data_IF_474236760623
#
_entry.id   IF_474236760623
#
_cell.length_a   1.000
_cell.length_b   1.000
_cell.length_c   1.000
_cell.angle_alpha   90.00
_cell.angle_beta   90.00
_cell.angle_gamma   90.00
#
_symmetry.space_group_name_H-M   'P 1'
#
loop_
_entity.id
_entity.type
_entity.pdbx_description
1 polymer ?
#
# COMPACT_ATOMS: atom_id res chain seq x y z
N UNK A 1 8.60 -15.00 -59.66
CA UNK A 1 7.86 -14.34 -60.70
C UNK A 1 8.05 -13.03 -60.25
N UNK A 2 8.68 -12.44 -60.06
CA UNK A 2 8.78 -11.12 -60.87
C UNK A 2 7.58 -10.01 -61.26
N UNK A 3 8.20 -9.14 -60.39
CA UNK A 3 8.19 -7.46 -61.07
C UNK A 3 7.91 -6.46 -60.38
N UNK A 4 9.27 -5.59 -60.10
CA UNK A 4 9.83 -4.28 -60.58
C UNK A 4 8.96 -2.72 -60.42
N UNK A 5 9.58 -2.12 -59.40
CA UNK A 5 10.41 -0.95 -59.48
C UNK A 5 9.49 -0.18 -60.03
N UNK A 6 9.17 1.28 -59.79
CA UNK A 6 9.68 2.57 -60.10
C UNK A 6 9.33 3.88 -59.41
N UNK A 7 10.88 4.55 -58.72
CA UNK A 7 11.08 5.28 -58.61
C UNK A 7 10.72 6.86 -59.56
N UNK A 8 9.84 7.93 -59.16
CA UNK A 8 10.22 8.88 -59.33
C UNK A 8 10.28 10.24 -58.95
N UNK A 9 11.67 10.87 -58.74
CA UNK A 9 12.71 11.65 -58.09
C UNK A 9 11.87 13.21 -59.22
N UNK A 10 11.40 14.28 -58.72
CA UNK A 10 11.07 15.46 -59.45
C UNK A 10 11.51 16.59 -58.61
N UNK A 11 12.80 16.27 -59.45
CA UNK A 11 13.14 17.96 -58.91
C UNK A 11 12.12 19.35 -59.75
N UNK A 12 11.93 20.54 -59.35
CA UNK A 12 12.15 21.93 -59.76
C UNK A 12 12.44 22.63 -59.52
N UNK A 13 13.59 23.46 -59.77
CA UNK A 13 14.33 24.61 -59.57
C UNK A 13 13.51 25.70 -60.52
N UNK A 14 13.07 26.38 -59.95
CA UNK A 14 13.05 27.92 -60.79
C UNK A 14 12.72 29.39 -60.36
N UNK A 15 13.62 30.02 -59.59
CA UNK A 15 14.04 31.44 -59.87
C UNK A 15 13.18 32.61 -59.93
N UNK A 16 13.84 33.18 -59.36
CA UNK A 16 13.82 34.99 -59.48
C UNK A 16 12.91 35.27 -60.09
N UNK A 17 11.95 36.19 -59.29
CA UNK A 17 11.77 37.99 -59.77
C UNK A 17 11.54 38.86 -58.61
N UNK A 18 12.54 39.68 -58.71
CA UNK A 18 12.54 41.15 -57.49
C UNK A 18 11.48 41.82 -58.53
N UNK A 19 10.40 42.33 -57.52
CA UNK A 19 10.06 43.67 -57.86
C UNK A 19 10.17 44.17 -56.58
N UNK A 20 10.91 45.51 -56.31
CA UNK A 20 10.71 46.92 -55.34
C UNK A 20 9.70 47.62 -55.98
N UNK A 21 8.45 47.84 -54.77
CA UNK A 21 7.36 48.97 -54.70
C UNK A 21 8.15 48.78 -53.12
N UNK A 22 8.79 50.27 -53.37
CA UNK A 22 8.58 51.26 -52.41
C UNK A 22 7.03 51.61 -52.05
N UNK A 23 6.74 51.68 -50.94
CA UNK A 23 5.42 52.97 -49.88
C UNK A 23 5.36 52.52 -48.46
N UNK A 24 5.70 53.52 -48.45
CA UNK A 24 4.93 54.35 -46.83
C UNK A 24 5.01 53.84 -45.40
N UNK A 25 5.92 54.14 -44.65
CA UNK A 25 5.64 54.33 -43.00
C UNK A 25 4.43 54.35 -42.78
N UNK A 26 3.99 53.75 -41.91
CA UNK A 26 2.91 54.15 -40.66
C UNK A 26 3.55 53.34 -39.39
N UNK A 27 3.63 54.66 -38.82
CA UNK A 27 4.92 54.71 -37.08
C UNK A 27 3.28 54.27 -36.69
N UNK A 28 2.88 53.23 -36.12
CA UNK A 28 2.21 52.89 -34.88
C UNK A 28 3.29 52.11 -34.12
N UNK A 29 3.54 53.15 -33.15
CA UNK A 29 4.47 52.33 -32.02
C UNK A 29 3.93 51.79 -31.09
N UNK A 30 3.96 50.42 -31.27
CA UNK A 30 3.80 49.72 -30.25
C UNK A 30 5.10 48.98 -29.36
N UNK A 31 5.48 49.95 -28.21
CA UNK A 31 6.31 49.70 -27.25
C UNK A 31 6.25 48.92 -26.91
N UNK A 32 6.76 47.14 -27.64
CA UNK A 32 6.65 46.13 -27.15
C UNK A 32 8.54 46.41 -26.69
N UNK A 33 8.48 46.83 -25.32
CA UNK A 33 9.73 46.26 -24.74
C UNK A 33 10.02 44.93 -24.66
N UNK A 34 11.24 44.68 -25.25
CA UNK A 34 11.78 43.44 -25.66
C UNK A 34 12.12 42.68 -24.04
N UNK A 35 11.67 41.51 -23.50
CA UNK A 35 12.13 41.09 -22.28
C UNK A 35 13.36 40.84 -22.30
N UNK A 36 13.98 41.20 -21.09
CA UNK A 36 15.55 40.57 -20.75
C UNK A 36 15.26 39.67 -20.82
N UNK A 37 16.60 38.68 -21.70
CA UNK A 37 16.67 37.65 -21.74
C UNK A 37 17.95 37.13 -20.84
N UNK A 38 17.64 36.79 -19.95
CA UNK A 38 18.75 36.12 -18.59
C UNK A 38 19.21 34.80 -18.91
N UNK A 39 20.75 34.81 -19.63
CA UNK A 39 20.82 33.19 -19.74
C UNK A 39 21.71 32.33 -18.14
N UNK A 40 21.61 31.83 -18.35
CA UNK A 40 22.17 31.49 -16.76
C UNK A 40 23.62 30.25 -17.21
N UNK A 41 23.59 30.53 -18.44
CA UNK A 41 25.12 30.41 -18.15
C UNK A 41 26.06 31.51 -18.42
N UNK A 42 25.55 32.49 -18.05
CA UNK A 42 26.24 34.07 -17.88
C UNK A 42 26.69 34.28 -16.39
N UNK A 43 27.62 35.22 -16.57
CA UNK A 43 28.12 35.70 -15.03
C UNK A 43 27.29 36.11 -14.13
N UNK A 44 26.91 35.43 -13.17
CA UNK A 44 25.87 36.10 -12.25
C UNK A 44 26.51 37.60 -11.81
N UNK A 45 25.13 37.80 -11.69
CA UNK A 45 25.01 39.65 -11.21
C UNK A 45 24.25 40.25 -10.19
N UNK A 46 24.51 41.03 -9.39
CA UNK A 46 23.49 41.24 -8.14
C UNK A 46 22.32 42.52 -8.71
N UNK A 47 21.48 42.39 -8.74
CA UNK A 47 19.90 43.03 -8.49
C UNK A 47 19.61 43.39 -7.36
N UNK A 48 19.09 44.79 -7.17
CA UNK A 48 18.42 44.99 -6.01
C UNK A 48 16.56 45.03 -7.09
N UNK A 49 15.48 44.15 -5.94
CA UNK A 49 14.39 43.77 -6.40
C UNK A 49 13.67 45.48 -6.17
N UNK A 50 12.95 46.19 -7.79
CA UNK A 50 12.38 47.17 -7.30
C UNK A 50 10.94 46.72 -7.27
N UNK A 51 10.31 45.85 -8.05
CA UNK A 51 9.49 45.59 -8.05
C UNK A 51 8.92 44.18 -8.02
N UNK A 52 7.65 43.43 -7.35
CA UNK A 52 7.26 41.89 -7.68
C UNK A 52 5.68 42.19 -8.11
N UNK A 53 5.64 41.42 -8.88
CA UNK A 53 4.29 40.70 -9.74
C UNK A 53 3.58 39.80 -10.10
N UNK A 54 2.17 39.04 -9.31
CA UNK A 54 1.84 38.30 -9.17
C UNK A 54 0.93 38.03 -10.44
N UNK A 55 1.04 36.68 -10.87
CA UNK A 55 -0.07 36.68 -12.42
C UNK A 55 -0.44 34.76 -11.83
N UNK A 56 -1.95 34.48 -11.95
CA UNK A 56 -2.08 33.26 -11.94
C UNK A 56 -2.90 32.97 -11.02
N UNK A 57 -2.47 33.55 -9.47
CA UNK A 57 -2.88 33.02 -8.29
C UNK A 57 -4.39 33.54 -7.50
N UNK A 58 -5.46 34.03 -8.35
CA UNK A 58 -6.25 34.93 -8.44
C UNK A 58 -7.09 34.96 -7.34
N UNK A 59 -7.29 33.89 -6.46
CA UNK A 59 -7.56 33.25 -5.34
C UNK A 59 -6.63 33.50 -3.79
N UNK A 60 -5.86 34.42 -3.97
CA UNK A 60 -4.76 34.60 -3.39
C UNK A 60 -4.56 36.40 -3.02
N UNK A 61 -4.02 37.44 -2.14
CA UNK A 61 -3.54 38.50 -2.09
C UNK A 61 -1.90 38.34 -2.59
N UNK A 62 -2.16 39.63 -3.30
CA UNK A 62 -0.50 39.38 -3.66
C UNK A 62 0.11 39.23 -2.82
N UNK A 63 0.40 39.88 -1.57
CA UNK A 63 1.36 40.21 -0.97
C UNK A 63 1.48 38.81 0.17
N UNK A 64 0.75 37.98 0.30
CA UNK A 64 0.54 36.55 0.50
C UNK A 64 1.67 36.05 -0.09
N UNK A 65 1.08 35.59 -1.49
CA UNK A 65 1.83 34.80 -2.37
C UNK A 65 3.23 35.85 -2.19
N UNK A 66 3.76 36.82 -2.64
CA UNK A 66 4.85 37.37 -2.38
C UNK A 66 5.75 36.95 -1.34
N UNK A 67 5.34 36.98 -0.08
CA UNK A 67 5.42 36.41 1.53
C UNK A 67 5.90 35.20 1.43
N UNK A 68 4.69 34.06 0.48
CA UNK A 68 5.76 32.66 0.46
C UNK A 68 7.04 32.70 -0.29
N UNK A 69 7.14 33.56 -0.92
CA UNK A 69 8.55 32.86 -1.78
C UNK A 69 9.34 33.74 -1.09
N UNK A 70 9.38 34.71 -0.68
CA UNK A 70 10.85 35.03 0.70
C UNK A 70 11.29 36.05 -0.19
N UNK A 71 10.83 36.28 -1.20
CA UNK A 71 11.37 37.56 -1.99
C UNK A 71 10.63 38.97 -1.32
N UNK A 72 11.30 39.94 -1.27
CA UNK A 72 11.05 41.40 -1.09
C UNK A 72 11.55 42.47 -1.89
N UNK A 73 10.28 43.54 -1.85
CA UNK A 73 10.70 44.73 -2.42
C UNK A 73 12.25 45.42 -1.95
N UNK A 74 12.86 45.71 -2.82
CA UNK A 74 14.30 46.41 -1.82
C UNK A 74 15.85 45.30 -1.53
N UNK A 75 15.06 43.95 -1.76
CA UNK A 75 15.74 43.03 -1.22
C UNK A 75 17.13 42.91 -2.74
N UNK A 76 18.04 42.60 -2.12
CA UNK A 76 19.22 42.68 -3.36
C UNK A 76 19.38 40.59 -3.45
N UNK A 77 18.97 40.28 -4.84
CA UNK A 77 19.39 39.00 -5.04
C UNK A 77 20.76 38.38 -6.30
N UNK A 78 20.79 37.62 -6.61
CA UNK A 78 21.82 37.54 -7.40
C UNK A 78 21.34 36.26 -8.71
N UNK A 79 21.52 36.74 -10.12
CA UNK A 79 20.43 36.37 -11.08
C UNK A 79 21.61 36.27 -11.75
N UNK A 80 21.56 34.87 -12.69
CA UNK A 80 21.37 33.95 -12.17
C UNK A 80 21.55 33.80 -10.60
N UNK A 81 20.61 32.94 -9.96
CA UNK A 81 21.32 32.77 -8.32
C UNK A 81 19.98 31.66 -7.97
N UNK A 82 20.73 31.61 -6.74
CA UNK A 82 19.83 30.72 -5.57
C UNK A 82 18.57 30.77 -5.05
N UNK A 83 18.52 32.58 -4.87
CA UNK A 83 17.41 32.90 -4.19
C UNK A 83 15.84 32.56 -5.10
N UNK A 84 16.03 33.12 -6.02
CA UNK A 84 14.54 32.51 -7.33
C UNK A 84 14.64 31.13 -7.24
N UNK A 85 15.66 30.17 -6.64
CA UNK A 85 15.48 28.84 -6.81
C UNK A 85 14.73 28.85 -5.34
N UNK A 86 14.87 29.29 -4.77
CA UNK A 86 14.53 28.57 -3.45
C UNK A 86 13.32 29.90 -3.53
N UNK A 87 12.99 30.36 -3.85
CA UNK A 87 11.70 30.78 -3.89
C UNK A 87 10.78 29.54 -4.62
N UNK A 88 11.04 29.33 -5.89
CA UNK A 88 10.19 28.54 -7.08
C UNK A 88 9.89 27.31 -5.87
N UNK A 89 11.30 26.43 -5.20
CA UNK A 89 11.18 25.53 -4.55
C UNK A 89 10.07 25.42 -3.22
N UNK A 90 9.92 26.96 -2.11
CA UNK A 90 8.69 27.04 -1.54
C UNK A 90 7.84 26.88 -2.25
N UNK A 91 7.49 27.41 -3.46
CA UNK A 91 6.09 27.23 -3.88
C UNK A 91 5.61 25.76 -4.17
N UNK A 92 6.46 25.31 -4.34
CA UNK A 92 6.48 23.62 -5.10
C UNK A 92 6.22 22.71 -3.25
N UNK A 93 6.64 23.14 -2.44
CA UNK A 93 6.59 22.60 -1.33
C UNK A 93 5.04 23.18 -0.90
N UNK A 94 4.93 24.12 -0.55
CA UNK A 94 3.05 24.49 -0.62
C UNK A 94 2.36 23.96 -1.14
N UNK A 95 2.29 23.03 -2.48
CA UNK A 95 1.59 22.01 -2.99
C UNK A 95 0.01 22.52 -3.69
N UNK A 96 0.33 24.24 -3.96
CA UNK A 96 -0.64 24.50 -4.32
C UNK A 96 -0.77 24.73 -5.84
N UNK A 97 0.10 25.19 -6.37
CA UNK A 97 0.61 25.26 -7.57
C UNK A 97 0.84 24.14 -8.44
N UNK A 98 0.66 23.86 -9.65
CA UNK A 98 0.67 22.99 -10.69
C UNK A 98 2.08 23.32 -11.41
N UNK A 99 2.43 24.95 -11.92
CA UNK A 99 3.44 25.23 -12.51
C UNK A 99 3.73 26.65 -11.52
N UNK A 100 5.16 27.04 -11.68
CA UNK A 100 5.70 28.17 -10.89
C UNK A 100 6.90 28.95 -12.07
N UNK A 101 6.42 29.81 -12.55
CA UNK A 101 7.74 30.53 -13.19
C UNK A 101 8.28 31.66 -13.00
N UNK A 102 9.12 32.49 -11.80
CA UNK A 102 9.40 33.52 -12.28
C UNK A 102 10.17 34.59 -13.38
N UNK A 103 9.93 35.59 -13.51
CA UNK A 103 10.30 36.39 -14.92
C UNK A 103 10.76 37.54 -14.76
N UNK A 104 12.12 38.10 -15.35
CA UNK A 104 12.29 39.00 -15.20
C UNK A 104 11.55 40.41 -16.22
N UNK A 105 10.83 40.94 -16.29
CA UNK A 105 9.98 42.22 -16.82
C UNK A 105 10.54 43.11 -17.54
N UNK A 106 11.94 43.97 -16.42
CA UNK A 106 12.62 44.88 -16.82
C UNK A 106 13.51 44.84 -15.93
N UNK A 107 14.94 45.66 -16.79
CA UNK A 107 16.03 45.13 -15.61
C UNK A 107 16.71 46.70 -16.18
N UNK A 108 16.98 47.60 -15.30
CA UNK A 108 17.24 49.07 -15.36
C UNK A 108 18.53 49.31 -14.05
N UNK A 109 19.95 49.44 -15.14
CA UNK A 109 20.96 49.71 -14.45
C UNK A 109 21.08 48.13 -13.27
N UNK A 110 21.30 48.21 -12.08
CA UNK A 110 21.35 47.49 -10.64
C UNK A 110 19.70 46.61 -10.11
N UNK A 111 18.20 47.46 -11.02
CA UNK A 111 17.44 47.52 -10.39
C UNK A 111 16.68 45.82 -11.23
N UNK A 112 16.10 45.06 -10.72
CA UNK A 112 15.56 44.21 -11.45
C UNK A 112 13.77 44.48 -11.26
N UNK A 113 12.87 44.25 -11.93
CA UNK A 113 11.01 43.91 -11.83
C UNK A 113 10.82 42.50 -12.56
N UNK A 114 10.11 42.16 -11.16
CA UNK A 114 10.20 40.31 -11.44
C UNK A 114 8.11 39.76 -11.80
N UNK A 115 8.34 38.64 -12.32
CA UNK A 115 6.60 38.49 -11.89
C UNK A 115 6.87 37.04 -11.87
N UNK A 116 6.11 36.59 -10.81
CA UNK A 116 5.95 35.49 -10.04
C UNK A 116 4.27 35.05 -10.84
N UNK A 117 4.58 33.95 -12.18
CA UNK A 117 4.02 33.06 -12.78
C UNK A 117 3.10 31.94 -12.25
N UNK A 118 2.27 31.70 -11.90
CA UNK A 118 1.87 30.62 -11.18
C UNK A 118 0.32 30.05 -11.58
N UNK A 119 0.17 28.91 -11.64
CA UNK A 119 -0.90 27.79 -12.07
C UNK A 119 -1.60 27.33 -11.13
N UNK A 120 -2.62 27.66 -10.73
CA UNK A 120 -2.97 26.83 -9.32
C UNK A 120 -3.49 25.35 -9.90
N UNK A 121 -3.53 24.60 -9.02
CA UNK A 121 -3.51 23.24 -9.10
C UNK A 121 -5.44 22.90 -9.07
N UNK A 122 -5.72 22.31 -10.01
CA UNK A 122 -7.44 22.09 -10.62
C UNK A 122 -7.91 21.75 -9.07
N UNK A 123 -9.35 21.82 -8.86
CA UNK A 123 -9.58 20.93 -7.49
C UNK A 123 -10.70 19.66 -7.99
N UNK A 124 -10.84 18.70 -7.38
CA UNK A 124 -12.27 17.71 -8.03
C UNK A 124 -13.58 18.56 -7.66
N UNK A 125 -14.24 18.46 -9.15
CA UNK A 125 -15.48 18.92 -8.92
C UNK A 125 -16.61 18.02 -9.05
N UNK A 126 -15.88 16.76 -9.51
CA UNK A 126 -16.83 15.26 -9.21
C UNK A 126 -16.29 14.33 -9.78
N UNK A 127 -16.19 13.42 -9.19
CA UNK A 127 -15.67 11.48 -9.69
C UNK A 127 -16.56 10.54 -10.19
N UNK A 128 -16.23 10.50 -11.40
CA UNK A 128 -17.11 9.30 -12.37
C UNK A 128 -16.53 7.78 -12.42
N UNK A 129 -17.09 6.63 -11.76
CA UNK A 129 -16.64 5.95 -11.97
C UNK A 129 -17.29 4.91 -13.02
N UNK A 130 -16.61 3.86 -13.97
CA UNK A 130 -17.20 3.64 -15.37
C UNK A 130 -17.00 1.74 -15.31
N UNK A 131 -17.85 0.91 -15.33
CA UNK A 131 -17.44 -0.36 -15.10
C UNK A 131 -17.50 -1.15 -14.46
N UNK A 132 -18.16 -1.08 -12.87
CA UNK A 132 -18.12 -0.82 -11.54
C UNK A 132 -20.02 -1.11 -10.86
N UNK A 133 -19.81 -1.94 -11.04
CA UNK A 133 -21.55 -2.30 -9.68
C UNK A 133 -21.35 -1.07 -8.98
N UNK A 134 -22.79 -0.60 -8.15
CA UNK A 134 -22.95 0.15 -7.22
C UNK A 134 -22.13 -0.14 -6.06
N UNK A 135 -21.69 -1.40 -5.42
CA UNK A 135 -21.37 -1.38 -4.58
C UNK A 135 -19.92 -1.74 -4.46
N UNK A 136 -19.40 -1.89 -5.42
CA UNK A 136 -17.75 -1.62 -5.78
C UNK A 136 -17.55 -0.64 -5.90
N UNK A 137 -18.71 0.50 -6.47
CA UNK A 137 -18.50 2.09 -6.68
C UNK A 137 -18.20 2.27 -5.20
N UNK A 138 -19.10 2.14 -4.06
CA UNK A 138 -19.25 2.38 -2.87
C UNK A 138 -18.08 2.20 -1.82
N UNK A 139 -17.85 0.94 -1.99
CA UNK A 139 -16.00 0.09 -1.26
C UNK A 139 -14.76 0.90 -2.12
N UNK A 140 -15.06 2.06 -3.56
CA UNK A 140 -14.03 2.72 -3.96
C UNK A 140 -13.80 3.77 -3.43
N UNK A 141 -15.12 4.75 -3.60
CA UNK A 141 -15.14 5.89 -3.16
C UNK A 141 -14.74 5.99 -1.41
N UNK A 142 -14.47 5.05 -0.57
CA UNK A 142 -14.46 4.69 0.72
C UNK A 142 -12.30 4.65 1.03
N UNK A 143 -12.01 3.61 0.01
CA UNK A 143 -10.83 3.44 -0.35
C UNK A 143 -9.82 3.83 -1.05
N UNK A 144 -9.99 5.00 -1.72
CA UNK A 144 -9.40 6.05 -2.99
C UNK A 144 -8.85 7.04 -2.58
N UNK A 145 -9.39 7.54 -1.46
CA UNK A 145 -9.02 8.83 -1.16
C UNK A 145 -9.43 9.99 -1.87
N UNK A 146 -9.76 9.79 -3.31
CA UNK A 146 -10.71 11.11 -4.22
C UNK A 146 -11.67 11.15 -3.28
N UNK A 147 -11.53 13.08 -3.54
CA UNK A 147 -12.35 13.29 -2.31
C UNK A 147 -13.13 14.89 -3.26
N UNK A 148 -14.17 15.61 -3.72
CA UNK A 148 -14.60 16.44 -4.25
C UNK A 148 -14.31 17.85 -2.79
N UNK A 149 -13.71 18.80 -4.13
CA UNK A 149 -13.01 19.97 -3.36
C UNK A 149 -11.07 20.20 -3.26
N UNK A 150 -10.96 18.82 -2.93
CA UNK A 150 -9.23 18.23 -2.50
C UNK A 150 -8.50 18.65 -4.25
N UNK A 151 -7.28 19.09 -4.05
CA UNK A 151 -7.05 19.90 -4.99
C UNK A 151 -6.34 17.71 -5.58
N UNK A 152 -6.16 17.67 -6.81
CA UNK A 152 -5.67 17.01 -7.84
C UNK A 152 -4.51 16.91 -8.20
N UNK A 153 -3.96 16.02 -7.42
CA UNK A 153 -2.37 16.01 -7.97
C UNK A 153 -1.62 14.45 -8.43
N UNK A 154 -0.53 14.25 -9.28
CA UNK A 154 -0.23 13.14 -10.20
C UNK A 154 -0.01 12.27 -9.60
N UNK A 155 0.87 12.10 -8.11
CA UNK A 155 1.01 11.53 -6.90
C UNK A 155 -0.75 10.95 -6.62
N UNK A 156 -1.76 11.66 -6.02
CA UNK A 156 -2.88 11.15 -6.06
C UNK A 156 -3.45 10.25 -7.03
N UNK A 157 -3.93 10.85 -8.51
CA UNK A 157 -4.21 9.65 -9.17
C UNK A 157 -3.53 8.59 -9.32
N UNK A 158 -1.91 8.28 -9.19
CA UNK A 158 -1.28 7.18 -9.19
C UNK A 158 -1.51 5.94 -8.14
N UNK A 159 -1.70 6.88 -6.90
CA UNK A 159 -2.19 6.74 -5.50
C UNK A 159 -3.56 5.94 -5.87
N UNK A 160 -4.70 6.25 -6.18
CA UNK A 160 -5.76 5.95 -6.60
C UNK A 160 -5.85 5.19 -7.97
N UNK A 161 -5.25 4.85 -8.72
CA UNK A 161 -5.22 3.74 -9.97
C UNK A 161 -4.40 2.89 -9.29
N UNK A 162 -3.24 2.52 -8.08
CA UNK A 162 -2.97 1.77 -7.61
C UNK A 162 -3.72 1.09 -6.60
N UNK A 163 -4.46 1.46 -5.91
CA UNK A 163 -5.72 0.98 -4.48
C UNK A 163 -6.71 0.69 -5.64
N UNK A 164 -7.46 1.26 -6.69
CA UNK A 164 -8.45 0.54 -7.44
C UNK A 164 -7.42 -1.08 -8.07
N UNK A 165 -6.32 -0.86 -8.80
CA UNK A 165 -5.91 -2.10 -9.30
C UNK A 165 -5.85 -3.33 -8.00
N UNK A 166 -5.45 -2.79 -6.96
CA UNK A 166 -5.60 -3.84 -5.53
C UNK A 166 -6.98 -4.34 -5.57
N UNK A 167 -7.73 -3.57 -5.37
CA UNK A 167 -8.97 -3.82 -4.83
C UNK A 167 -9.61 -5.12 -6.23
N UNK A 168 -9.70 -4.92 -7.08
CA UNK A 168 -9.74 -5.64 -8.65
C UNK A 168 -8.82 -7.17 -8.42
N UNK A 169 -7.93 -7.10 -8.38
CA UNK A 169 -6.45 -8.08 -7.77
C UNK A 169 -7.02 -9.04 -6.69
N UNK A 170 -7.43 -8.48 -5.59
CA UNK A 170 -8.23 -8.95 -4.83
C UNK A 170 -9.36 -9.75 -4.50
N UNK A 171 -10.16 -9.40 -5.85
CA UNK A 171 -11.51 -9.93 -6.36
C UNK A 171 -11.38 -11.02 -7.56
N UNK A 172 -9.35 -11.15 -7.84
CA UNK A 172 -9.17 -12.23 -9.27
C UNK A 172 -9.10 -11.41 -10.45
N UNK A 173 -9.56 -10.09 -10.36
CA UNK A 173 -9.07 -9.38 -11.97
C UNK A 173 -7.92 -9.17 -12.25
N UNK A 174 -7.04 -9.60 -12.05
CA UNK A 174 -5.84 -9.77 -12.22
C UNK A 174 -5.03 -8.92 -14.01
N UNK A 175 -6.05 -9.06 -14.33
CA UNK A 175 -5.94 -8.28 -15.67
C UNK A 175 -6.66 -6.79 -15.66
N UNK A 176 -7.19 -6.16 -14.76
CA UNK A 176 -8.15 -5.35 -14.95
C UNK A 176 -7.31 -3.95 -15.13
N UNK A 177 -7.77 -3.15 -16.23
CA UNK A 177 -7.16 -1.92 -16.73
C UNK A 177 -7.76 -0.79 -16.22
N UNK A 178 -7.10 0.13 -15.47
CA UNK A 178 -7.96 1.55 -14.69
C UNK A 178 -7.27 2.66 -15.85
N UNK A 179 -8.08 3.44 -16.50
CA UNK A 179 -7.75 4.82 -17.23
C UNK A 179 -8.28 5.80 -16.16
N UNK A 180 -8.00 6.60 -15.59
CA UNK A 180 -8.02 7.79 -14.97
C UNK A 180 -7.85 9.11 -16.09
N UNK A 181 -8.86 9.85 -16.33
CA UNK A 181 -8.94 10.93 -16.76
C UNK A 181 -9.04 12.19 -16.35
N UNK A 182 -8.71 13.58 -16.42
CA UNK A 182 -9.30 14.65 -16.04
C UNK A 182 -9.72 15.83 -16.89
N UNK A 183 -11.08 15.99 -17.23
CA UNK A 183 -11.63 17.25 -18.00
C UNK A 183 -11.65 18.33 -17.36
N UNK A 184 -11.47 19.63 -17.61
CA UNK A 184 -12.24 20.84 -17.17
C UNK A 184 -13.09 20.84 -16.98
N UNK A 185 -13.70 20.93 -15.93
CA UNK A 185 -15.33 21.58 -15.37
C UNK A 185 -15.77 22.79 -15.97
N UNK A 186 -16.47 22.56 -17.02
CA UNK A 186 -17.41 23.74 -17.91
C UNK A 186 -17.92 24.90 -16.83
N UNK A 187 -18.66 24.47 -15.99
CA UNK A 187 -19.02 25.29 -14.52
C UNK A 187 -18.69 26.27 -13.76
N UNK A 188 -17.39 25.69 -13.18
CA UNK A 188 -16.49 25.92 -12.41
C UNK A 188 -14.84 26.00 -12.47
N UNK A 189 -14.39 27.22 -12.81
CA UNK A 189 -13.11 28.14 -12.95
C UNK A 189 -12.45 27.19 -12.23
N UNK A 190 -11.21 26.77 -12.66
CA UNK A 190 -10.03 25.56 -11.97
C UNK A 190 -10.19 24.61 -11.28
N UNK A 191 -11.31 23.45 -11.67
CA UNK A 191 -11.67 22.64 -11.13
C UNK A 191 -12.02 21.39 -12.28
N UNK A 192 -11.86 20.35 -11.90
CA UNK A 192 -11.76 19.30 -12.77
C UNK A 192 -12.89 17.65 -12.58
N UNK A 193 -13.17 17.37 -13.84
CA UNK A 193 -14.06 16.38 -13.62
C UNK A 193 -13.36 15.10 -13.44
N UNK A 194 -13.10 13.81 -12.95
CA UNK A 194 -12.19 12.99 -12.84
C UNK A 194 -13.09 11.53 -13.40
N UNK A 195 -12.76 11.43 -14.64
CA UNK A 195 -13.69 10.06 -15.00
C UNK A 195 -12.70 8.96 -14.63
N UNK A 196 -13.51 7.96 -14.14
CA UNK A 196 -11.93 6.90 -13.80
C UNK A 196 -13.18 5.60 -14.68
N UNK A 197 -12.19 5.01 -15.71
CA UNK A 197 -12.58 4.06 -16.73
C UNK A 197 -12.08 2.98 -16.09
N UNK A 198 -12.51 1.58 -15.68
CA UNK A 198 -12.29 0.66 -15.29
C UNK A 198 -13.11 -0.92 -15.91
N UNK A 199 -11.94 -1.33 -16.88
CA UNK A 199 -12.29 -2.71 -17.91
C UNK A 199 -11.85 -3.73 -16.95
N UNK A 200 -12.50 -4.50 -16.38
CA UNK A 200 -12.19 -5.38 -15.20
C UNK A 200 -10.89 -6.57 -15.74
N UNK A 201 -11.96 -7.05 -17.02
CA UNK A 201 -11.47 -7.76 -17.95
C UNK A 201 -12.30 -9.21 -17.23
N UNK A 202 -11.33 -11.18 -17.35
CA UNK A 202 -12.31 -12.00 -16.89
C UNK A 202 -11.23 -12.17 -15.54
N UNK A 203 -12.06 -12.88 -14.48
CA UNK A 203 -11.34 -13.28 -13.48
C UNK A 203 -10.18 -14.54 -14.32
N UNK A 204 -9.20 -13.93 -13.19
CA UNK A 204 -7.68 -15.10 -13.87
C UNK A 204 -7.99 -16.33 -12.92
N UNK A 205 -8.16 -17.31 -13.46
CA UNK A 205 -7.75 -18.94 -12.84
C UNK A 205 -6.75 -19.77 -12.44
N UNK A 206 -6.28 -20.50 -12.05
CA UNK A 206 -5.46 -21.37 -12.56
C UNK A 206 -5.58 -22.30 -12.84
N UNK A 207 -4.18 -23.07 -13.66
CA UNK A 207 -4.74 -23.72 -14.80
C UNK A 207 -3.86 -25.28 -14.07
N UNK A 208 -2.90 -24.67 -13.91
CA UNK A 208 -2.07 -26.01 -12.65
C UNK A 208 -0.84 -25.22 -11.79
N UNK A 209 -0.57 -26.45 -10.82
CA UNK A 209 -0.08 -26.19 -9.68
C UNK A 209 1.05 -27.27 -9.84
N UNK A 210 2.70 -27.21 -10.10
CA UNK A 210 3.23 -27.99 -10.11
C UNK A 210 4.07 -27.70 -8.62
N UNK A 211 4.81 -28.62 -8.36
CA UNK A 211 5.37 -28.56 -6.99
C UNK A 211 6.34 -29.69 -7.32
N UNK A 212 7.45 -29.19 -6.82
CA UNK A 212 9.07 -30.14 -6.62
C UNK A 212 9.70 -30.33 -5.50
N UNK A 213 10.25 -31.27 -5.28
CA UNK A 213 11.33 -30.78 -4.11
C UNK A 213 10.51 -32.03 -2.92
N UNK A 214 9.02 -31.85 -2.96
CA UNK A 214 8.41 -32.19 -1.84
C UNK A 214 8.52 -34.25 -1.75
N UNK A 215 9.23 -34.56 -1.13
CA UNK A 215 9.77 -36.21 -0.88
C UNK A 215 8.80 -36.85 0.36
N UNK A 216 8.66 -36.19 1.17
CA UNK A 216 7.80 -36.83 2.69
C UNK A 216 6.24 -36.84 2.33
N UNK A 217 6.11 -35.62 1.55
CA UNK A 217 4.49 -35.50 1.56
C UNK A 217 4.11 -35.30 -0.07
N UNK A 218 3.37 -36.29 -0.23
CA UNK A 218 2.63 -36.59 -1.82
C UNK A 218 1.95 -34.28 -2.60
N UNK A 219 2.55 -34.33 -3.92
CA UNK A 219 1.67 -33.13 -4.51
C UNK A 219 0.40 -33.40 -3.80
N UNK A 220 -0.35 -34.19 -4.04
CA UNK A 220 -1.59 -34.67 -4.04
C UNK A 220 -2.43 -34.05 -3.03
N UNK A 221 -1.32 -34.44 -1.77
CA UNK A 221 -1.56 -34.03 -0.30
C UNK A 221 -1.80 -32.56 -0.44
N UNK A 222 -0.15 -32.00 -0.78
CA UNK A 222 -0.18 -30.57 -0.52
C UNK A 222 -0.88 -29.54 -1.60
N UNK A 223 -1.49 -30.08 -2.41
CA UNK A 223 -2.60 -29.34 -3.44
C UNK A 223 -3.70 -29.60 -2.57
N UNK A 224 -3.87 -30.20 -1.57
CA UNK A 224 -5.02 -30.55 -0.55
C UNK A 224 -5.15 -29.58 0.37
N UNK A 225 -4.26 -29.27 0.99
CA UNK A 225 -3.76 -28.37 2.00
C UNK A 225 -4.07 -26.96 1.55
N UNK A 226 -4.12 -26.99 0.09
CA UNK A 226 -4.29 -25.59 -0.36
C UNK A 226 -5.59 -25.22 -0.22
N UNK A 227 -6.27 -23.80 0.53
CA UNK A 227 -7.93 -24.06 0.81
C UNK A 227 -8.34 -23.07 -0.41
N UNK A 228 -7.59 -22.25 -0.59
CA UNK A 228 -8.24 -20.95 -1.38
C UNK A 228 -7.26 -21.04 -2.96
N UNK A 229 -6.63 -21.37 -2.92
CA UNK A 229 -5.98 -21.38 -4.34
C UNK A 229 -5.84 -23.09 -5.41
N UNK A 230 -6.73 -23.32 -6.27
CA UNK A 230 -7.05 -24.35 -6.75
C UNK A 230 -6.86 -24.82 -8.41
N UNK A 231 -6.94 -25.56 -8.77
CA UNK A 231 -6.67 -25.83 -10.23
C UNK A 231 -8.05 -25.67 -10.95
N UNK A 232 -8.09 -25.44 -12.21
CA UNK A 232 -9.55 -25.31 -13.37
C UNK A 232 -9.50 -26.75 -13.52
N UNK A 233 -11.14 -27.19 -13.40
CA UNK A 233 -11.36 -28.90 -14.11
C UNK A 233 -11.37 -29.75 -13.48
N UNK A 234 -11.29 -29.43 -12.13
CA UNK A 234 -10.71 -31.00 -11.49
C UNK A 234 -11.97 -31.34 -10.91
N UNK A 235 -12.92 -32.67 -10.97
CA UNK A 235 -13.94 -32.96 -10.55
C UNK A 235 -14.04 -32.64 -9.11
N UNK A 236 -12.22 -32.91 -8.55
CA UNK A 236 -12.94 -32.59 -6.88
C UNK A 236 -12.80 -31.24 -6.11
N UNK A 237 -12.12 -30.33 -7.52
CA UNK A 237 -12.78 -29.35 -6.93
C UNK A 237 -13.74 -28.38 -7.54
N UNK A 238 -15.34 -28.91 -7.68
CA UNK A 238 -16.37 -28.57 -7.91
C UNK A 238 -16.95 -27.04 -7.46
N UNK A 239 -16.87 -27.33 -5.78
CA UNK A 239 -17.24 -26.58 -4.94
C UNK A 239 -15.78 -25.58 -4.27
N UNK A 240 -14.78 -25.56 -4.82
CA UNK A 240 -13.71 -24.44 -4.35
C UNK A 240 -13.67 -23.63 -5.13
N UNK A 241 -12.95 -22.48 -5.01
CA UNK A 241 -12.87 -20.76 -5.64
C UNK A 241 -11.56 -21.46 -6.53
N UNK A 242 -11.60 -20.88 -7.96
CA UNK A 242 -10.59 -21.38 -9.24
C UNK A 242 -9.84 -20.40 -9.45
N UNK A 243 -10.39 -18.87 -8.83
CA UNK A 243 -10.30 -17.56 -9.22
C UNK A 243 -8.43 -17.61 -8.32
N UNK A 244 -7.44 -17.09 -9.06
CA UNK A 244 -6.52 -16.77 -8.64
C UNK A 244 -6.69 -15.44 -7.95
N UNK A 245 -5.80 -15.34 -6.52
CA UNK A 245 -5.60 -14.06 -5.76
C UNK A 245 -4.51 -13.94 -5.09
N UNK A 246 -4.06 -13.46 -5.26
CA UNK A 246 -2.17 -13.37 -4.42
C UNK A 246 -1.95 -13.83 -3.44
N UNK A 247 -2.82 -12.74 -2.40
CA UNK A 247 -2.95 -12.66 -0.99
C UNK A 247 -3.41 -14.21 -0.76
N UNK A 248 -4.49 -14.77 -1.58
CA UNK A 248 -4.93 -16.31 -1.12
C UNK A 248 -3.65 -17.25 -1.26
N UNK A 249 -3.02 -16.98 -2.48
CA UNK A 249 -1.67 -18.03 -2.41
C UNK A 249 -0.48 -17.94 -1.74
N UNK A 250 -0.47 -16.53 -0.93
CA UNK A 250 0.77 -16.58 0.04
C UNK A 250 0.15 -17.31 1.24
N UNK A 251 -1.12 -17.01 1.42
CA UNK A 251 -1.98 -17.77 2.95
C UNK A 251 -1.61 -19.17 2.59
N UNK A 252 -1.87 -19.98 1.53
CA UNK A 252 -1.91 -21.00 0.76
C UNK A 252 -0.61 -21.65 0.82
N UNK A 253 1.07 -21.53 0.75
CA UNK A 253 1.79 -21.23 0.64
C UNK A 253 2.71 -21.86 2.59
N UNK A 254 2.08 -20.73 3.70
CA UNK A 254 2.28 -20.86 5.12
C UNK A 254 1.35 -22.53 5.39
N UNK A 255 0.32 -22.83 4.63
CA UNK A 255 -0.32 -23.55 5.10
C UNK A 255 0.31 -24.98 4.56
N UNK A 256 1.13 -25.11 3.57
CA UNK A 256 2.03 -26.02 2.97
C UNK A 256 3.36 -25.99 4.36
N UNK A 257 3.52 -25.02 4.67
CA UNK A 257 4.83 -24.88 5.39
C UNK A 257 4.47 -25.55 7.08
N UNK A 258 3.19 -24.81 7.19
CA UNK A 258 2.63 -25.49 9.06
C UNK A 258 2.24 -26.85 8.32
N UNK A 259 1.77 -27.74 7.54
CA UNK A 259 1.95 -29.36 7.09
C UNK A 259 3.13 -30.01 7.43
N UNK A 260 4.57 -29.15 6.99
CA UNK A 260 5.82 -29.83 7.20
C UNK A 260 6.16 -29.97 8.46
N UNK A 261 5.90 -28.64 9.59
CA UNK A 261 5.79 -28.58 10.82
C UNK A 261 5.04 -29.74 11.68
N UNK A 262 3.88 -29.74 11.26
CA UNK A 262 3.16 -31.10 11.62
C UNK A 262 4.11 -32.03 11.87
N UNK A 263 4.22 -32.43 10.61
CA UNK A 263 5.04 -33.76 10.08
C UNK A 263 6.61 -33.53 10.97
N UNK A 264 7.32 -32.60 11.65
CA UNK A 264 8.53 -32.76 12.06
C UNK A 264 9.20 -32.05 11.36
N UNK A 265 9.01 -31.78 10.11
CA UNK A 265 10.04 -30.85 9.04
C UNK A 265 10.21 -29.20 9.42
N UNK A 266 10.67 -29.10 10.58
CA UNK A 266 10.92 -27.79 10.89
C UNK A 266 11.68 -26.40 10.12
N UNK A 267 12.30 -27.46 9.47
CA UNK A 267 13.16 -26.21 8.28
C UNK A 267 12.74 -26.05 7.10
N UNK A 268 11.55 -26.68 6.97
CA UNK A 268 10.99 -27.07 5.69
C UNK A 268 10.52 -25.16 5.29
N UNK A 269 10.62 -25.70 3.99
CA UNK A 269 10.63 -23.90 3.45
C UNK A 269 10.21 -24.07 1.63
N UNK A 270 9.82 -23.00 1.16
CA UNK A 270 9.31 -22.57 -0.07
C UNK A 270 10.85 -22.15 -0.66
N UNK A 271 11.77 -22.92 -0.85
CA UNK A 271 12.99 -22.07 -2.20
C UNK A 271 12.55 -21.31 -2.67
N UNK A 272 11.62 -21.54 -3.59
CA UNK A 272 11.38 -20.80 -4.89
C UNK A 272 9.84 -21.01 -5.99
N UNK A 273 9.29 -19.70 -5.79
CA UNK A 273 7.97 -19.87 -6.39
C UNK A 273 7.88 -18.75 -7.47
N UNK A 274 7.05 -19.26 -8.49
CA UNK A 274 6.54 -18.38 -9.76
C UNK A 274 5.33 -18.28 -10.34
N UNK A 275 4.49 -17.47 -11.10
CA UNK A 275 3.55 -17.37 -11.50
C UNK A 275 3.65 -16.88 -12.23
N UNK A 276 3.12 -18.11 -14.10
CA UNK A 276 3.38 -17.51 -15.19
C UNK A 276 2.14 -17.66 -15.78
N UNK A 277 1.98 -16.95 -16.95
CA UNK A 277 0.44 -16.62 -17.84
C UNK A 277 0.68 -18.05 -18.62
N UNK A 278 -0.41 -18.36 -18.53
CA UNK A 278 -0.55 -19.71 -19.50
C UNK A 278 -1.22 -19.34 -21.16
N UNK A 279 -2.48 -18.63 -20.02
CA UNK A 279 -3.39 -17.96 -21.57
C UNK A 279 -3.30 -16.80 -20.68
N UNK A 280 -4.34 -15.70 -21.76
CA UNK A 280 -5.26 -14.10 -20.92
C UNK A 280 -6.27 -14.99 -19.44
N UNK A 281 -6.48 -15.21 -19.22
CA UNK A 281 -7.35 -15.99 -18.52
C UNK A 281 -7.03 -16.77 -17.25
N UNK A 282 -5.92 -17.77 -17.47
CA UNK A 282 -5.33 -18.62 -16.70
C UNK A 282 -3.60 -18.73 -16.37
N UNK A 283 -3.39 -18.95 -15.06
CA UNK A 283 -1.85 -19.04 -14.92
C UNK A 283 -1.43 -20.04 -14.44
N UNK A 284 -0.43 -20.74 -14.33
CA UNK A 284 0.43 -21.78 -14.33
C UNK A 284 1.56 -20.98 -12.80
N UNK A 285 1.21 -22.12 -11.55
CA UNK A 285 1.76 -21.88 -10.51
C UNK A 285 2.97 -22.90 -10.10
N UNK A 286 4.08 -22.63 -10.16
CA UNK A 286 5.26 -23.06 -9.60
C UNK A 286 6.12 -23.04 -8.37
N UNK A 287 6.11 -23.95 -7.65
CA UNK A 287 6.99 -24.09 -6.38
C UNK A 287 7.54 -25.11 -6.25
N UNK A 288 8.74 -25.05 -5.68
CA UNK A 288 10.20 -25.78 -5.28
C UNK A 288 10.54 -25.94 -3.77
N UNK A 289 9.85 -26.79 -2.93
CA UNK A 289 10.00 -27.22 -1.64
C UNK A 289 11.52 -27.74 -1.13
N UNK A 290 12.19 -26.68 -0.44
CA UNK A 290 13.01 -27.95 0.58
C UNK A 290 12.85 -28.11 2.01
N UNK A 291 12.04 -29.80 1.92
CA UNK A 291 11.73 -30.22 3.36
C UNK A 291 12.70 -30.14 4.54
N UNK A 292 14.11 -30.02 4.16
CA UNK A 292 14.56 -30.32 5.17
C UNK A 292 14.79 -31.73 6.15
N UNK A 293 15.36 -31.74 7.22
CA UNK A 293 15.10 -33.13 7.99
C UNK A 293 13.78 -33.29 8.90
N UNK A 294 13.99 -34.30 9.39
CA UNK A 294 12.58 -34.73 9.87
C UNK A 294 13.61 -34.64 12.03
N UNK A 295 12.64 -33.84 12.49
CA UNK A 295 13.23 -33.57 13.94
C UNK A 295 12.11 -34.34 15.23
N UNK A 296 13.01 -34.45 16.11
CA UNK A 296 12.21 -35.11 17.23
C UNK A 296 12.48 -34.72 18.52
N UNK A 297 11.58 -34.66 19.34
CA UNK A 297 11.64 -33.83 20.80
C UNK A 297 12.55 -34.63 21.53
N UNK A 298 13.53 -34.96 21.71
CA UNK A 298 14.75 -35.22 22.88
C UNK A 298 14.32 -35.17 24.60
N UNK A 299 14.16 -33.67 24.94
CA UNK A 299 14.06 -33.26 26.43
C UNK A 299 12.88 -31.78 26.14
N UNK A 300 12.03 -31.81 27.45
CA UNK A 300 10.85 -30.38 27.65
C UNK A 300 11.28 -30.33 29.05
N UNK A 301 11.77 -29.15 29.30
CA UNK A 301 12.49 -28.66 30.50
C UNK A 301 11.35 -26.99 30.72
N UNK A 302 11.32 -27.12 32.25
CA UNK A 302 10.20 -25.83 32.20
C UNK A 302 10.79 -24.76 33.14
N UNK A 303 10.96 -23.54 32.93
CA UNK A 303 11.93 -22.70 34.05
C UNK A 303 10.85 -21.48 34.00
N UNK A 304 10.78 -21.38 35.31
CA UNK A 304 10.03 -19.80 35.81
C UNK A 304 8.52 -20.58 36.58
N UNK A 305 8.42 -21.90 36.22
CA UNK A 305 6.83 -22.08 36.65
C UNK A 305 6.70 -22.65 37.86
N UNK A 306 6.54 -21.41 38.89
CA UNK A 306 6.06 -21.55 40.41
C UNK A 306 5.03 -22.20 40.81
N UNK A 307 3.91 -21.52 40.21
CA UNK A 307 2.62 -21.87 40.49
C UNK A 307 1.92 -23.13 39.89
N UNK A 308 2.43 -24.01 38.66
CA UNK A 308 2.01 -24.82 38.11
C UNK A 308 3.21 -25.91 38.21
N UNK A 309 3.13 -27.31 38.80
CA UNK A 309 4.26 -28.24 38.82
C UNK A 309 4.53 -28.21 37.11
N UNK A 310 5.55 -28.91 36.76
CA UNK A 310 6.37 -29.48 35.40
C UNK A 310 5.33 -30.77 35.19
N UNK A 311 5.19 -31.73 35.80
CA UNK A 311 4.09 -32.58 35.37
C UNK A 311 2.74 -32.20 34.97
N UNK A 312 2.48 -31.21 35.54
CA UNK A 312 1.01 -30.71 35.20
C UNK A 312 0.77 -30.21 33.48
N UNK A 313 2.13 -29.22 33.64
CA UNK A 313 1.85 -28.32 32.22
C UNK A 313 2.70 -29.38 31.15
N UNK A 314 3.59 -30.43 31.32
CA UNK A 314 3.66 -31.93 30.70
C UNK A 314 2.21 -32.09 29.93
N UNK A 315 1.75 -32.83 30.73
CA UNK A 315 0.23 -33.46 30.87
C UNK A 315 -0.30 -31.98 29.91
N UNK A 316 -0.72 -30.86 30.12
CA UNK A 316 -0.94 -30.14 29.23
C UNK A 316 -0.62 -29.82 27.95
N UNK A 317 1.19 -30.12 27.83
CA UNK A 317 1.16 -29.83 26.25
C UNK A 317 0.94 -31.12 25.34
N UNK A 318 1.03 -32.20 25.72
CA UNK A 318 0.71 -33.27 25.30
C UNK A 318 1.72 -33.70 24.32
N UNK A 319 3.10 -33.51 24.27
CA UNK A 319 4.13 -33.64 23.83
C UNK A 319 5.05 -34.45 24.67
N UNK A 320 6.01 -35.63 24.23
CA UNK A 320 6.53 -36.33 24.88
C UNK A 320 7.79 -36.82 24.40
N UNK A 321 8.85 -37.15 25.45
CA UNK A 321 10.23 -37.42 24.55
C UNK A 321 9.91 -38.61 23.03
N UNK A 322 10.45 -38.67 22.13
CA UNK A 322 10.49 -39.31 21.14
C UNK A 322 9.88 -38.79 20.17
N UNK A 323 8.08 -38.06 20.54
CA UNK A 323 7.50 -37.72 19.67
C UNK A 323 8.40 -36.85 18.57
N UNK A 324 7.32 -36.90 17.09
CA UNK A 324 8.18 -35.61 16.34
C UNK A 324 7.70 -34.45 16.65
N UNK A 325 8.71 -33.18 16.35
CA UNK A 325 8.48 -32.35 16.92
C UNK A 325 7.64 -31.65 16.32
N UNK A 326 6.50 -31.40 16.66
CA UNK A 326 5.02 -30.53 16.15
C UNK A 326 5.00 -29.55 16.50
N UNK A 327 5.45 -28.48 15.71
CA UNK A 327 5.74 -26.84 16.10
C UNK A 327 3.96 -26.32 16.21
N UNK A 328 3.12 -26.96 15.48
CA UNK A 328 1.91 -26.47 15.27
C UNK A 328 1.17 -26.90 16.43
N UNK A 329 1.68 -28.25 16.83
CA UNK A 329 0.96 -28.91 18.14
C UNK A 329 1.25 -27.96 19.89
N UNK A 330 2.82 -27.42 19.46
CA UNK A 330 3.23 -26.63 20.28
C UNK A 330 2.70 -25.25 20.58
N UNK A 331 2.28 -24.59 19.46
CA UNK A 331 1.11 -24.04 19.11
C UNK A 331 0.08 -23.54 19.94
N UNK A 332 -0.72 -24.75 18.82
CA UNK A 332 -2.09 -25.03 19.78
C UNK A 332 -2.24 -25.20 21.37
N UNK A 333 -1.19 -26.17 22.14
CA UNK A 333 -0.76 -26.26 23.52
C UNK A 333 -0.45 -25.63 24.25
N UNK A 334 0.18 -24.56 23.57
CA UNK A 334 0.82 -23.62 24.77
C UNK A 334 -0.20 -22.36 24.61
N UNK A 335 -1.01 -21.75 23.20
CA UNK A 335 -1.76 -20.31 23.34
C UNK A 335 -2.83 -20.64 22.67
N UNK A 336 -3.30 -21.60 21.81
CA UNK A 336 -4.33 -21.37 20.82
C UNK A 336 -6.03 -22.15 21.56
N UNK A 337 -5.69 -23.48 22.27
CA UNK A 337 -6.45 -24.37 22.56
C UNK A 337 -7.33 -23.81 23.49
N UNK A 338 -8.72 -24.00 23.27
CA UNK A 338 -9.44 -23.57 24.71
C UNK A 338 -8.51 -24.35 26.25
N UNK A 339 -7.82 -25.47 26.51
CA UNK A 339 -7.14 -25.93 27.49
C UNK A 339 -5.79 -25.92 26.90
N UNK A 340 -5.41 -24.69 26.48
CA UNK A 340 -3.80 -24.42 26.07
C UNK A 340 -3.35 -24.06 27.57
N UNK A 341 -2.37 -24.14 28.21
CA UNK A 341 -1.49 -23.32 29.16
C UNK A 341 -1.62 -22.12 29.53
N UNK A 342 -1.32 -21.60 28.47
CA UNK A 342 -1.98 -20.15 28.92
C UNK A 342 -3.42 -19.74 29.10
N UNK A 343 -3.94 -20.82 28.74
CA UNK A 343 -5.47 -20.13 29.36
C UNK A 343 -5.50 -20.80 31.33
N UNK A 344 -4.95 -21.68 31.06
CA UNK A 344 -4.39 -22.39 32.52
C UNK A 344 -4.23 -21.05 33.52
N UNK A 345 -3.04 -19.96 33.06
CA UNK A 345 -2.77 -18.50 33.67
C UNK A 345 -3.66 -17.92 33.67
N UNK A 346 -4.20 -17.00 32.36
CA UNK A 346 -4.67 -16.27 31.67
C UNK A 346 -6.34 -16.14 33.27
N UNK A 347 -7.04 -17.54 33.23
CA UNK A 347 -8.06 -17.67 33.77
C UNK A 347 -7.97 -17.57 35.26
N UNK A 348 -7.07 -17.45 35.35
CA UNK A 348 -6.47 -17.50 37.32
C UNK A 348 -6.17 -16.04 37.46
N UNK A 349 -6.33 -15.34 37.07
CA UNK A 349 -5.83 -13.79 36.56
C UNK A 349 -4.47 -13.61 36.61
N UNK A 350 -3.87 -14.20 35.91
CA UNK A 350 -2.19 -14.08 35.01
C UNK A 350 -2.10 -13.30 33.90
N UNK A 351 -2.69 -11.89 33.83
CA UNK A 351 -3.26 -10.99 32.77
C UNK A 351 -1.28 -10.51 31.71
N UNK A 352 -0.62 -11.15 32.48
CA UNK A 352 0.74 -10.38 32.41
C UNK A 352 1.79 -11.82 32.02
N UNK A 353 1.53 -12.94 31.82
CA UNK A 353 2.03 -14.46 31.39
C UNK A 353 2.31 -14.16 30.52
N UNK A 354 4.12 -14.67 30.54
CA UNK A 354 4.13 -15.00 29.08
C UNK A 354 4.64 -16.32 28.79
N UNK A 355 5.03 -17.35 27.90
CA UNK A 355 5.60 -18.63 27.27
C UNK A 355 6.04 -18.25 26.36
N UNK A 356 7.57 -19.09 26.59
CA UNK A 356 8.74 -18.80 25.18
C UNK A 356 9.41 -20.22 25.15
N UNK A 357 8.81 -21.00 23.96
CA UNK A 357 9.16 -22.33 23.77
C UNK A 357 10.81 -21.86 22.93
N UNK A 358 11.51 -22.26 23.85
CA UNK A 358 13.28 -22.25 23.25
C UNK A 358 13.86 -23.40 23.31
N UNK A 359 14.37 -23.75 21.71
CA UNK A 359 15.32 -24.84 21.21
C UNK A 359 16.37 -24.44 21.55
N UNK A 360 16.94 -24.97 23.34
CA UNK A 360 18.34 -24.95 23.38
C UNK A 360 19.38 -25.66 22.85
N UNK A 361 19.16 -26.62 22.28
CA UNK A 361 20.04 -27.58 21.86
C UNK A 361 19.27 -28.41 20.74
N UNK A 362 19.88 -29.01 19.55
CA UNK A 362 19.48 -29.51 18.25
C UNK A 362 21.25 -30.73 18.28
N UNK A 363 21.23 -31.82 18.69
CA UNK A 363 21.69 -32.88 18.29
C UNK A 363 21.53 -33.62 16.99
N UNK A 364 21.80 -34.20 15.70
CA UNK A 364 21.41 -34.41 15.08
C UNK A 364 20.12 -34.25 14.40
N UNK A 365 18.79 -35.08 14.64
CA UNK A 365 17.71 -34.85 14.42
C UNK A 365 16.95 -34.43 15.45
N UNK A 366 17.42 -34.45 16.65
CA UNK A 366 16.75 -34.55 18.21
C UNK A 366 16.60 -33.16 18.75
N UNK A 367 15.52 -32.54 19.42
CA UNK A 367 15.77 -31.42 19.94
C UNK A 367 15.74 -31.10 21.29
N UNK A 368 16.11 -30.41 21.93
CA UNK A 368 15.76 -30.15 23.45
C UNK A 368 14.86 -29.14 23.45
N UNK A 369 13.79 -28.91 23.75
CA UNK A 369 13.10 -27.41 24.43
C UNK A 369 12.57 -27.02 25.74
N UNK A 370 13.26 -25.86 25.60
CA UNK A 370 13.15 -25.42 26.80
C UNK A 370 12.15 -24.48 27.02
N UNK A 371 10.74 -24.99 28.09
CA UNK A 371 9.96 -23.71 28.53
C UNK A 371 9.99 -22.66 28.99
N UNK A 372 10.74 -21.09 28.55
CA UNK A 372 10.76 -20.15 29.67
C UNK A 372 9.04 -19.71 30.12
N UNK A 373 8.72 -19.67 31.09
CA UNK A 373 7.34 -19.34 31.85
C UNK A 373 7.88 -17.32 32.39
N UNK A 374 6.90 -16.95 32.42
CA UNK A 374 6.97 -15.40 33.22
C UNK A 374 5.66 -15.52 33.70
N UNK A 375 5.01 -15.81 34.83
CA UNK A 375 3.76 -15.78 35.59
C UNK A 375 3.63 -14.59 35.63
N UNK A 376 4.36 -13.32 35.99
CA UNK A 376 3.86 -11.87 36.47
C UNK A 376 2.84 -11.95 37.95
N UNK A 377 2.00 -11.16 38.11
CA UNK A 377 1.35 -10.69 38.80
C UNK A 377 -0.15 -11.09 38.51
N UNK A 378 -0.85 -11.45 39.38
CA UNK A 378 -2.58 -11.35 39.08
C UNK A 378 -3.07 -10.26 39.34
N UNK A 379 -4.27 -10.05 37.98
CA UNK A 379 -4.28 -8.76 38.06
C UNK A 379 -6.05 -8.97 38.41
N UNK A 380 -6.44 -8.53 39.38
CA UNK A 380 -7.95 -8.00 39.37
C UNK A 380 -8.82 -6.68 38.51
N UNK A 381 -9.76 -7.29 38.41
CA UNK A 381 -10.69 -5.97 37.58
C UNK A 381 -11.17 -4.93 38.41
N UNK A 382 -11.09 -4.48 38.51
CA UNK A 382 -11.33 -2.82 39.20
C UNK A 382 -12.25 -1.99 38.73
N UNK A 383 -12.88 -1.97 37.63
CA UNK A 383 -14.04 -1.35 37.09
C UNK A 383 -14.16 -1.75 35.94
N UNK A 384 -15.62 -2.10 35.70
CA UNK A 384 -16.16 -2.29 34.06
C UNK A 384 -17.32 -0.74 33.79
N UNK A 385 -16.99 -0.19 32.94
CA UNK A 385 -17.42 1.11 32.11
C UNK A 385 -18.41 0.53 30.81
N UNK A 386 -19.99 1.15 30.57
CA UNK A 386 -20.82 0.50 29.47
C UNK A 386 -20.64 1.34 29.22
N UNK A 387 -20.51 1.49 27.65
CA UNK A 387 -21.11 3.09 26.98
C UNK A 387 -21.84 2.61 26.02
N UNK A 388 -22.36 3.40 25.14
CA UNK A 388 -23.04 3.14 23.89
C UNK A 388 -24.45 2.38 24.13
N UNK A 389 -24.96 2.04 25.05
CA UNK A 389 -26.06 1.81 25.51
C UNK A 389 -27.55 2.45 25.41
N UNK A 390 -27.56 3.20 24.63
CA UNK A 390 -28.51 3.93 24.32
C UNK A 390 -30.39 3.27 24.71
N UNK A 391 -30.32 2.06 24.10
CA UNK A 391 -31.31 1.56 23.62
C UNK A 391 -31.80 0.52 25.15
N UNK A 392 -30.42 0.35 26.04
CA UNK A 392 -30.34 -0.72 27.15
C UNK A 392 -30.48 0.07 28.10
N UNK A 393 -30.82 -0.15 29.70
CA UNK A 393 -30.57 0.26 30.59
C UNK A 393 -29.40 -0.27 31.41
N UNK A 394 -28.18 -0.20 31.79
CA UNK A 394 -27.02 -0.47 32.16
C UNK A 394 -27.06 -1.93 32.58
N UNK A 395 -28.12 -1.67 33.97
CA UNK A 395 -28.28 -2.94 34.74
C UNK A 395 -28.44 -4.14 33.88
N UNK A 396 -29.35 -3.58 33.01
CA UNK A 396 -29.37 -5.11 31.31
C UNK A 396 -28.35 -5.45 31.29
N UNK A 397 -27.56 -5.01 30.91
CA UNK A 397 -26.24 -4.96 30.49
C UNK A 397 -25.23 -5.37 31.20
N UNK A 398 -25.39 -4.98 32.65
CA UNK A 398 -24.32 -5.60 33.36
C UNK A 398 -24.88 -6.86 34.13
N UNK A 399 -26.01 -7.33 33.84
CA UNK A 399 -26.30 -8.58 34.66
C UNK A 399 -25.83 -9.70 33.53
N UNK A 400 -25.89 -9.45 32.26
CA UNK A 400 -25.16 -10.64 31.21
C UNK A 400 -23.75 -10.55 31.45
N UNK A 401 -23.00 -9.26 31.89
CA UNK A 401 -21.59 -9.40 31.87
C UNK A 401 -20.94 -10.22 32.89
N UNK A 402 -20.04 -11.94 32.61
CA UNK A 402 -19.52 -12.39 33.85
C UNK A 402 -18.75 -11.74 34.69
N UNK A 403 -17.88 -10.78 33.81
CA UNK A 403 -16.99 -10.28 34.64
C UNK A 403 -17.17 -9.08 35.89
N UNK A 404 -16.57 -8.91 36.57
CA UNK A 404 -16.86 -8.22 37.77
C UNK A 404 -16.17 -7.81 38.50
N UNK A 405 -16.09 -5.92 38.81
CA UNK A 405 -15.21 -5.54 39.98
C UNK A 405 -14.74 -6.31 40.84
N UNK A 406 -13.68 -6.37 41.00
CA UNK A 406 -13.16 -6.84 42.36
C UNK A 406 -13.03 -8.63 42.27
N UNK A 407 -13.15 -8.98 41.23
CA UNK A 407 -12.89 -10.87 40.39
C UNK A 407 -11.56 -10.37 39.99
N UNK A 408 -10.69 -11.74 40.14
CA UNK A 408 -9.48 -12.05 39.21
C UNK A 408 -10.16 -11.66 37.75
N UNK A 409 -9.31 -11.47 37.04
CA UNK A 409 -8.83 -11.58 35.35
C UNK A 409 -9.05 -12.65 35.26
N UNK A 410 -10.14 -13.37 34.37
CA UNK A 410 -10.31 -14.40 33.68
C UNK A 410 -10.96 -14.21 32.24
N UNK A 411 -9.64 -14.61 31.46
CA UNK A 411 -10.18 -14.93 29.95
C UNK A 411 -11.16 -15.45 29.23
N UNK A 412 -11.34 -16.32 30.06
CA UNK A 412 -13.04 -17.59 29.82
C UNK A 412 -13.86 -16.22 29.97
N UNK A 413 -14.26 -15.46 30.86
CA UNK A 413 -15.15 -14.78 31.62
C UNK A 413 -15.78 -13.64 30.79
N UNK A 414 -14.39 -13.00 30.18
CA UNK A 414 -14.21 -12.34 29.35
C UNK A 414 -14.56 -12.55 28.06
N UNK A 415 -14.34 -13.11 27.37
CA UNK A 415 -15.31 -13.90 25.81
C UNK A 415 -16.42 -14.30 26.11
N UNK A 416 -16.80 -14.51 27.09
CA UNK A 416 -18.35 -14.98 27.52
C UNK A 416 -19.01 -13.91 27.39
N UNK A 417 -19.03 -12.99 28.50
CA UNK A 417 -19.39 -11.22 28.17
C UNK A 417 -19.37 -11.12 27.31
N UNK A 418 -18.34 -11.20 26.08
CA UNK A 418 -18.47 -10.79 24.49
C UNK A 418 -19.55 -11.12 24.07
N UNK A 419 -19.91 -12.73 24.25
CA UNK A 419 -20.92 -13.21 23.14
C UNK A 419 -22.08 -13.57 23.52
N UNK A 420 -22.36 -12.83 24.68
CA UNK A 420 -23.81 -12.91 25.67
C UNK A 420 -24.59 -11.24 24.93
#
# INVERSE_FOLDING_TARGET
MYYRISSILVTFICLFSCVLTSSAQDTSNTDETEKPVILYSGTPKKYEIADIKVVGAKNYEDYVIIGLSGLSKGQTITVPGDEITQACKRYWRHGLFSDVQVTADKIEGDRIWLTIHLTMRPRVSDIRYHGVKKSEREDLEARVGLIKGNQITPNLIDRAKTLIKRYFDDKGFKNADIIITQKDDPNNENQVLVDINIDKKEKVKVHQITITGNQAITTKKLKRVMKKTNEKGKLLNLFRTKKFVEENFEADKQLIIDKYNELGYRDAMIVKDSIKSYDDRTVDIFMEIEEGQKYYLRNVTWVGNTLYPSEQLNFLLRMKKGDVYNQKLLEERTSTDEDAIGNLYYNNGYLFYSLDPVEVNIVGDSIDLEMRIFEGRQATINKVSINGNDRLYENVVRRELRTRPGQLFSREDLMRSMRE
#
